data_IF_026327549160
#
_entry.id   IF_026327549160
#
_cell.length_a   1.000
_cell.length_b   1.000
_cell.length_c   1.000
_cell.angle_alpha   90.00
_cell.angle_beta   90.00
_cell.angle_gamma   90.00
#
_symmetry.space_group_name_H-M   'P 1'
#
loop_
_entity.id
_entity.type
_entity.pdbx_description
1 polymer ?
#
# COMPACT_ATOMS: atom_id res chain seq x y z
N UNK A 1 9.37 44.95 -47.59
CA UNK A 1 10.32 43.59 -46.68
C UNK A 1 9.10 42.35 -46.24
N UNK A 2 9.19 41.45 -46.59
CA UNK A 2 8.28 40.48 -46.09
C UNK A 2 8.57 40.28 -44.59
N UNK A 3 7.15 40.00 -44.37
CA UNK A 3 6.62 39.18 -42.84
C UNK A 3 6.96 37.99 -42.57
N UNK A 4 8.09 37.89 -40.86
CA UNK A 4 8.26 36.96 -41.10
C UNK A 4 7.24 35.93 -40.26
N UNK A 5 7.32 34.46 -40.80
CA UNK A 5 6.64 33.72 -40.57
C UNK A 5 6.59 32.94 -38.83
N UNK A 6 5.99 32.91 -37.91
CA UNK A 6 6.05 32.70 -36.39
C UNK A 6 6.42 30.60 -36.80
N UNK A 7 7.67 30.57 -36.30
CA UNK A 7 8.31 28.98 -35.87
C UNK A 7 7.16 28.27 -35.25
N UNK A 8 6.70 27.47 -34.99
CA UNK A 8 6.34 26.40 -34.89
C UNK A 8 7.09 25.36 -34.17
N UNK A 9 7.31 25.13 -32.65
CA UNK A 9 7.96 24.06 -31.75
C UNK A 9 7.44 22.77 -32.28
N UNK A 10 8.05 22.04 -32.63
CA UNK A 10 7.50 20.31 -33.31
C UNK A 10 7.51 20.27 -31.40
N UNK A 11 6.56 19.86 -30.78
CA UNK A 11 6.90 18.54 -29.78
C UNK A 11 7.63 17.46 -29.79
N UNK A 12 8.60 17.06 -29.37
CA UNK A 12 8.96 15.34 -29.65
C UNK A 12 7.81 14.63 -28.34
N UNK A 13 7.69 13.65 -29.30
CA UNK A 13 7.12 12.56 -29.15
C UNK A 13 7.70 11.20 -28.31
N UNK A 14 8.02 11.31 -26.85
CA UNK A 14 8.78 10.61 -26.19
C UNK A 14 7.93 8.97 -26.75
N UNK A 15 9.11 8.54 -27.18
CA UNK A 15 8.63 6.87 -27.33
C UNK A 15 8.86 6.36 -26.01
N UNK A 16 7.88 6.36 -24.95
CA UNK A 16 7.81 5.52 -23.77
C UNK A 16 7.90 3.76 -23.73
N UNK A 17 9.47 3.54 -23.95
CA UNK A 17 9.67 2.07 -24.07
C UNK A 17 8.59 1.65 -22.95
N UNK A 18 7.92 0.43 -22.95
CA UNK A 18 6.96 0.10 -21.79
C UNK A 18 7.72 -0.58 -21.04
N UNK A 19 7.54 -0.54 -19.46
CA UNK A 19 8.57 -0.56 -18.34
C UNK A 19 7.49 -2.23 -18.47
N UNK A 20 8.49 -2.87 -19.05
CA UNK A 20 8.17 -4.43 -18.35
C UNK A 20 8.13 -5.04 -16.93
N UNK A 21 7.00 -4.72 -16.02
CA UNK A 21 7.30 -5.22 -14.91
C UNK A 21 6.49 -6.75 -14.92
N UNK A 22 8.08 -7.08 -14.47
CA UNK A 22 8.01 -8.81 -13.96
C UNK A 22 7.56 -9.02 -13.45
N UNK A 23 6.20 -9.45 -13.28
CA UNK A 23 5.00 -9.71 -11.63
C UNK A 23 5.65 -10.82 -11.57
N UNK A 24 6.54 -11.56 -10.29
CA UNK A 24 6.59 -12.36 -10.26
C UNK A 24 5.21 -13.17 -9.42
N UNK A 25 5.08 -14.28 -10.57
CA UNK A 25 3.67 -15.28 -10.28
C UNK A 25 3.97 -16.37 -9.03
N UNK A 26 2.93 -16.03 -7.87
CA UNK A 26 2.93 -17.27 -6.94
C UNK A 26 2.29 -18.48 -7.43
N UNK A 27 3.13 -19.70 -7.28
CA UNK A 27 2.43 -20.67 -7.76
C UNK A 27 1.33 -20.91 -7.36
N UNK A 28 0.68 -20.44 -6.54
CA UNK A 28 -1.18 -20.76 -6.36
C UNK A 28 -1.73 -19.53 -7.16
N UNK A 29 -1.23 -18.56 -7.81
CA UNK A 29 -2.03 -17.43 -8.70
C UNK A 29 -2.08 -18.49 -10.43
N UNK A 30 -1.23 -19.18 -10.39
CA UNK A 30 -1.08 -20.17 -12.12
C UNK A 30 -2.94 -20.68 -12.22
N UNK A 31 -2.97 -21.36 -11.35
CA UNK A 31 -4.80 -22.18 -11.46
C UNK A 31 -5.81 -21.13 -11.51
N UNK A 32 -5.34 -19.78 -11.92
CA UNK A 32 -6.11 -18.47 -12.11
C UNK A 32 -6.29 -17.71 -13.03
N UNK A 33 -4.35 -18.03 -13.56
CA UNK A 33 -4.63 -17.14 -14.93
C UNK A 33 -5.51 -18.28 -16.27
N UNK A 34 -6.33 -17.33 -16.59
CA UNK A 34 -6.86 -18.33 -18.13
C UNK A 34 -5.95 -17.59 -19.62
N UNK A 35 -5.16 -18.62 -19.86
CA UNK A 35 -4.59 -18.51 -20.77
C UNK A 35 -5.51 -17.37 -22.14
N UNK A 36 -5.37 -16.44 -22.56
CA UNK A 36 -4.88 -15.56 -23.79
C UNK A 36 -5.56 -16.29 -24.66
N UNK A 37 -6.89 -16.57 -24.79
CA UNK A 37 -7.37 -17.16 -25.60
C UNK A 37 -9.10 -17.94 -25.27
N UNK A 38 -9.12 -17.92 -24.30
CA UNK A 38 -10.32 -18.72 -23.72
C UNK A 38 -11.18 -17.26 -23.53
N UNK A 39 -12.21 -17.14 -24.75
CA UNK A 39 -13.21 -16.10 -23.92
C UNK A 39 -14.07 -16.50 -22.75
N UNK A 40 -13.97 -15.78 -21.54
CA UNK A 40 -14.82 -16.22 -20.80
C UNK A 40 -16.06 -15.26 -20.77
N UNK A 41 -17.14 -16.48 -21.17
CA UNK A 41 -18.76 -16.05 -21.31
C UNK A 41 -18.94 -14.93 -20.45
N UNK A 42 -19.98 -13.83 -20.61
CA UNK A 42 -20.00 -12.99 -19.92
C UNK A 42 -20.86 -13.37 -18.55
N UNK A 43 -22.06 -14.60 -18.89
CA UNK A 43 -22.56 -15.42 -18.01
C UNK A 43 -21.25 -15.80 -17.04
N UNK A 44 -20.44 -16.71 -16.78
CA UNK A 44 -19.66 -16.78 -16.16
C UNK A 44 -19.19 -15.95 -15.33
N UNK A 45 -18.49 -14.72 -15.72
CA UNK A 45 -18.50 -13.70 -14.55
C UNK A 45 -19.30 -13.22 -14.10
N UNK A 46 -20.40 -13.07 -14.39
CA UNK A 46 -21.62 -12.72 -13.50
C UNK A 46 -21.80 -14.03 -12.56
N UNK A 47 -21.87 -15.08 -13.10
CA UNK A 47 -21.75 -15.90 -11.53
C UNK A 47 -20.91 -16.30 -10.77
N UNK A 48 -19.85 -16.25 -11.08
CA UNK A 48 -18.33 -16.14 -10.54
C UNK A 48 -18.78 -14.73 -9.21
N UNK A 49 -19.34 -13.09 -9.84
CA UNK A 49 -19.23 -12.36 -8.88
C UNK A 49 -20.33 -12.36 -7.89
N UNK A 50 -21.70 -13.48 -8.07
CA UNK A 50 -22.79 -13.77 -7.59
C UNK A 50 -22.39 -14.70 -6.64
N UNK A 51 -21.59 -15.65 -7.00
CA UNK A 51 -21.17 -16.59 -5.66
C UNK A 51 -20.30 -15.83 -4.19
N UNK A 52 -19.31 -15.23 -4.96
CA UNK A 52 -18.83 -14.26 -4.08
C UNK A 52 -19.39 -13.53 -3.22
N UNK A 53 -20.64 -13.25 -3.61
CA UNK A 53 -21.40 -12.33 -3.11
C UNK A 53 -22.80 -12.88 -1.99
N UNK A 54 -22.96 -13.67 -2.09
CA UNK A 54 -23.88 -14.82 -1.66
C UNK A 54 -23.32 -15.46 -0.12
N UNK A 55 -22.31 -15.89 -0.42
CA UNK A 55 -21.58 -16.34 0.79
C UNK A 55 -21.17 -15.67 2.22
N UNK A 56 -21.31 -14.90 1.83
CA UNK A 56 -21.19 -13.00 3.17
C UNK A 56 -22.55 -13.28 3.50
N UNK A 57 -23.76 -13.35 3.27
CA UNK A 57 -24.69 -13.11 3.15
C UNK A 57 -25.80 -13.75 3.25
N UNK A 58 -25.43 -14.83 3.80
CA UNK A 58 -26.71 -15.99 4.12
C UNK A 58 -27.73 -15.41 5.05
N UNK A 59 -29.02 -15.46 4.47
CA UNK A 59 -30.23 -14.63 4.86
C UNK A 59 -30.70 -15.61 6.39
N UNK A 60 -30.37 -16.52 6.56
CA UNK A 60 -31.08 -17.73 8.12
C UNK A 60 -29.92 -17.50 8.95
N UNK A 61 -28.57 -17.27 8.88
CA UNK A 61 -27.54 -16.41 9.81
C UNK A 61 -28.06 -15.44 10.16
N UNK A 62 -27.97 -14.34 9.16
CA UNK A 62 -28.69 -12.84 9.45
C UNK A 62 -29.93 -12.57 10.24
N UNK A 63 -30.74 -13.92 9.96
CA UNK A 63 -32.13 -14.01 10.89
C UNK A 63 -31.82 -14.19 12.48
N UNK A 64 -30.59 -15.65 12.51
CA UNK A 64 -30.35 -16.14 13.97
C UNK A 64 -29.79 -14.24 14.91
N UNK A 65 -29.28 -13.62 14.14
CA UNK A 65 -28.55 -12.51 14.82
C UNK A 65 -29.21 -11.53 14.54
N UNK A 66 -30.39 -11.24 14.15
CA UNK A 66 -31.44 -9.80 14.42
C UNK A 66 -32.11 -10.38 15.36
N UNK A 67 -32.45 -11.49 15.60
CA UNK A 67 -33.37 -12.11 16.78
C UNK A 67 -32.63 -11.94 17.94
N UNK A 68 -31.21 -11.76 18.29
CA UNK A 68 -30.77 -11.49 19.31
C UNK A 68 -30.28 -9.80 19.56
N UNK A 69 -30.99 -9.20 18.70
CA UNK A 69 -30.02 -7.70 18.87
C UNK A 69 -31.48 -6.41 19.06
N UNK A 70 -31.22 -5.64 19.56
CA UNK A 70 -32.01 -4.07 20.08
C UNK A 70 -31.33 -3.32 19.41
N UNK A 71 -31.74 -3.01 18.72
CA UNK A 71 -31.67 -1.25 17.65
C UNK A 71 -32.46 -0.19 17.43
N UNK A 72 -32.43 0.60 17.73
CA UNK A 72 -33.29 1.60 17.17
C UNK A 72 -32.95 1.79 15.04
N UNK A 73 -34.51 1.10 14.62
CA UNK A 73 -34.27 1.29 13.42
C UNK A 73 -34.46 2.39 12.17
N UNK A 74 -33.45 2.45 12.09
CA UNK A 74 -32.75 3.81 10.66
C UNK A 74 -33.66 3.21 9.63
N UNK A 75 -34.04 4.61 8.79
CA UNK A 75 -34.89 4.04 7.42
C UNK A 75 -34.01 3.58 6.40
N UNK A 76 -34.75 2.85 5.37
CA UNK A 76 -33.50 1.44 4.49
C UNK A 76 -33.09 2.62 3.76
N UNK A 77 -33.22 3.66 3.54
CA UNK A 77 -32.80 4.83 2.58
C UNK A 77 -31.24 5.54 3.11
N UNK A 78 -31.13 5.32 5.01
CA UNK A 78 -30.03 5.99 5.08
C UNK A 78 -28.47 5.37 5.10
N UNK A 79 -27.56 6.24 4.34
CA UNK A 79 -26.45 5.44 4.26
C UNK A 79 -25.60 4.82 5.18
N UNK A 80 -24.81 3.78 5.12
CA UNK A 80 -23.73 3.59 5.88
C UNK A 80 -23.13 4.48 6.52
N UNK A 81 -22.87 4.64 8.32
CA UNK A 81 -22.53 5.79 8.65
C UNK A 81 -20.90 5.54 8.84
N UNK A 82 -19.85 4.64 8.00
CA UNK A 82 -18.65 4.46 7.48
C UNK A 82 -18.16 5.22 6.24
N UNK A 83 -18.54 4.36 5.27
CA UNK A 83 -18.69 4.88 4.07
C UNK A 83 -19.41 5.45 2.92
N UNK A 84 -20.57 6.21 3.78
CA UNK A 84 -21.29 6.85 3.36
C UNK A 84 -22.23 6.88 1.95
N UNK A 85 -22.17 5.80 1.32
CA UNK A 85 -23.26 4.73 0.58
C UNK A 85 -24.22 4.51 1.00
N UNK A 86 -25.40 4.78 0.42
CA UNK A 86 -26.49 3.27 0.26
C UNK A 86 -25.81 2.13 0.45
N UNK A 87 -26.97 1.04 0.51
CA UNK A 87 -26.66 -0.43 0.71
C UNK A 87 -27.83 -1.37 0.48
N UNK A 88 -27.87 -1.96 -0.60
CA UNK A 88 -28.86 -3.48 -0.72
C UNK A 88 -28.35 -4.29 0.46
N UNK A 89 -29.08 -4.66 1.25
CA UNK A 89 -28.86 -5.75 2.48
C UNK A 89 -29.59 -5.39 3.65
N UNK A 90 -29.21 -6.39 4.16
CA UNK A 90 -29.63 -6.40 6.01
C UNK A 90 -28.07 -5.22 6.23
N UNK A 91 -28.69 -4.21 7.25
CA UNK A 91 -27.41 -3.47 7.70
C UNK A 91 -26.84 -4.64 8.85
N UNK A 92 -25.75 -3.99 9.35
CA UNK A 92 -24.85 -4.50 10.02
C UNK A 92 -25.03 -3.53 11.24
N UNK A 93 -24.88 -3.90 12.36
CA UNK A 93 -24.95 -3.26 14.03
C UNK A 93 -23.28 -3.01 14.87
N UNK A 94 -23.22 -2.19 15.56
CA UNK A 94 -22.04 -2.13 16.37
C UNK A 94 -22.86 -2.65 17.84
N UNK A 95 -22.65 -3.56 18.30
CA UNK A 95 -22.89 -3.90 19.60
C UNK A 95 -22.05 -2.38 20.83
N UNK A 96 -22.73 -2.06 21.47
CA UNK A 96 -22.32 -1.59 22.72
C UNK A 96 -22.10 -2.18 23.94
N UNK A 97 -23.29 -3.09 24.11
CA UNK A 97 -23.30 -3.67 25.40
C UNK A 97 -24.18 -5.13 25.00
N UNK A 98 -24.19 -5.96 25.80
CA UNK A 98 -24.54 -7.24 25.98
C UNK A 98 -25.14 -7.48 27.25
N UNK A 99 -26.51 -8.07 27.19
CA UNK A 99 -27.11 -8.64 28.47
C UNK A 99 -27.06 -10.00 28.82
N UNK A 100 -26.49 -10.24 29.31
CA UNK A 100 -26.53 -12.02 29.85
C UNK A 100 -27.37 -12.40 30.27
N UNK A 101 -28.01 -12.09 31.09
CA UNK A 101 -29.86 -12.81 31.17
C UNK A 101 -30.89 -13.29 29.95
N UNK A 102 -30.99 -11.67 28.96
CA UNK A 102 -31.88 -11.88 28.01
C UNK A 102 -31.11 -12.36 26.86
N UNK A 103 -29.59 -12.80 26.82
CA UNK A 103 -29.04 -13.20 25.50
C UNK A 103 -29.51 -12.27 24.46
N UNK A 104 -29.18 -10.19 24.71
CA UNK A 104 -29.77 -9.45 23.56
C UNK A 104 -28.33 -8.43 23.98
N UNK A 105 -27.97 -7.98 22.74
CA UNK A 105 -27.03 -7.08 22.05
C UNK A 105 -27.98 -5.67 22.27
N UNK A 106 -27.33 -4.61 23.13
CA UNK A 106 -27.35 -3.57 22.48
C UNK A 106 -26.74 -2.70 21.87
N UNK A 107 -27.46 -2.25 20.71
CA UNK A 107 -26.41 -1.83 19.27
C UNK A 107 -27.09 -0.89 19.09
N UNK A 108 -25.98 0.00 18.46
CA UNK A 108 -26.10 1.03 17.57
C UNK A 108 -25.32 1.48 16.28
N UNK A 109 -26.09 2.01 15.06
CA UNK A 109 -25.18 2.69 13.98
C UNK A 109 -26.16 1.81 12.78
N UNK A 110 -25.97 2.16 11.51
CA UNK A 110 -26.23 1.46 10.35
C UNK A 110 -25.22 1.60 9.33
N UNK A 111 -24.42 -0.14 9.42
CA UNK A 111 -23.41 -0.44 8.70
C UNK A 111 -23.61 -1.65 7.19
N UNK A 112 -23.03 -1.31 6.25
CA UNK A 112 -23.12 -1.77 5.20
C UNK A 112 -22.42 -3.57 5.14
N UNK A 113 -21.59 -3.22 6.27
CA UNK A 113 -20.32 -4.59 6.58
C UNK A 113 -20.36 -4.57 8.23
N UNK A 114 -20.14 -5.55 9.12
CA UNK A 114 -19.27 -5.26 10.10
C UNK A 114 -17.69 -4.66 10.17
N UNK A 115 -17.00 -5.21 9.25
CA UNK A 115 -15.72 -4.29 9.13
C UNK A 115 -16.34 -2.55 8.94
N UNK A 116 -17.18 -2.26 8.39
CA UNK A 116 -17.70 -0.60 8.52
C UNK A 116 -17.92 -0.38 10.03
N UNK A 117 -18.24 -1.35 10.97
CA UNK A 117 -19.08 -0.78 11.80
C UNK A 117 -17.21 -1.03 13.08
N UNK A 118 -16.44 -1.83 12.78
CA UNK A 118 -15.09 -1.68 13.33
C UNK A 118 -14.33 -0.37 13.26
N UNK A 119 -14.33 0.23 11.34
CA UNK A 119 -13.78 1.17 11.80
C UNK A 119 -14.58 2.13 12.54
N UNK A 120 -15.30 2.14 12.14
CA UNK A 120 -16.12 3.49 13.28
C UNK A 120 -15.95 3.61 14.40
N UNK A 121 -15.53 2.22 15.23
CA UNK A 121 -15.29 2.21 16.27
C UNK A 121 -14.42 2.71 16.96
N UNK A 122 -13.42 2.23 16.01
CA UNK A 122 -11.78 3.03 16.05
C UNK A 122 -12.06 4.24 15.69
N UNK A 123 -12.43 5.23 15.18
CA UNK A 123 -12.52 6.22 14.45
C UNK A 123 -13.11 7.44 15.53
N UNK A 124 -14.07 6.77 16.32
CA UNK A 124 -14.50 7.82 17.68
C UNK A 124 -13.31 7.92 18.64
N UNK A 125 -12.44 8.87 18.74
CA UNK A 125 -11.23 9.01 19.69
C UNK A 125 -12.27 9.95 20.82
N UNK A 126 -13.42 10.18 21.37
CA UNK A 126 -14.18 10.25 22.65
C UNK A 126 -14.25 9.00 23.37
N UNK A 127 -14.42 7.74 22.72
CA UNK A 127 -14.24 6.80 23.38
C UNK A 127 -12.73 6.14 23.91
N UNK A 128 -13.02 5.15 25.03
CA UNK A 128 -11.61 4.63 26.04
C UNK A 128 -10.94 3.79 24.94
N UNK A 129 -10.00 3.28 24.75
CA UNK A 129 -9.39 2.04 24.70
C UNK A 129 -9.84 0.46 24.80
N UNK A 130 -10.12 0.45 26.24
CA UNK A 130 -10.77 -0.41 26.87
C UNK A 130 -12.10 -0.55 26.08
N UNK A 131 -13.17 0.56 25.99
CA UNK A 131 -14.23 0.14 25.55
C UNK A 131 -14.72 -0.09 24.44
N UNK A 132 -13.58 0.39 23.42
CA UNK A 132 -13.33 -0.02 21.49
C UNK A 132 -13.11 -1.33 22.15
N UNK A 133 -12.06 -1.95 22.46
CA UNK A 133 -11.81 -3.43 22.81
C UNK A 133 -12.92 -4.12 22.86
N UNK A 134 -13.84 -3.81 24.09
CA UNK A 134 -14.73 -4.28 24.69
C UNK A 134 -16.18 -5.00 22.65
N UNK A 135 -16.26 -3.71 22.83
CA UNK A 135 -17.31 -3.24 21.43
C UNK A 135 -16.60 -4.21 20.40
N UNK A 136 -15.13 -4.29 19.80
CA UNK A 136 -14.48 -5.32 19.27
C UNK A 136 -14.92 -6.81 19.52
N UNK A 137 -14.97 -7.22 20.98
CA UNK A 137 -15.07 -8.61 20.92
C UNK A 137 -16.00 -8.81 20.96
N UNK A 138 -17.39 -8.17 21.32
CA UNK A 138 -18.86 -8.37 21.10
C UNK A 138 -18.75 -8.14 19.81
N UNK A 139 -18.38 -7.75 19.03
CA UNK A 139 -18.94 -7.70 17.39
C UNK A 139 -18.17 -8.82 16.60
N UNK A 140 -17.02 -9.77 17.16
CA UNK A 140 -16.47 -10.56 16.39
C UNK A 140 -17.46 -11.62 17.01
N UNK A 141 -18.12 -11.68 18.24
CA UNK A 141 -19.02 -12.86 18.80
C UNK A 141 -20.45 -12.55 18.17
N UNK A 142 -21.00 -11.34 17.85
CA UNK A 142 -22.04 -11.39 17.22
C UNK A 142 -21.65 -12.17 15.76
N UNK A 143 -20.83 -11.66 15.39
CA UNK A 143 -20.92 -12.09 13.41
C UNK A 143 -19.75 -13.64 13.82
N UNK A 144 -19.27 -14.13 14.97
CA UNK A 144 -18.80 -15.44 14.31
C UNK A 144 -19.00 -16.50 13.72
N UNK A 145 -20.21 -16.20 13.49
CA UNK A 145 -21.01 -17.26 12.24
C UNK A 145 -20.80 -17.03 11.10
N UNK A 146 -21.02 -16.06 10.32
CA UNK A 146 -20.47 -15.09 9.19
C UNK A 146 -19.10 -15.23 9.25
N UNK A 147 -17.86 -15.22 10.03
CA UNK A 147 -16.64 -15.40 10.12
C UNK A 147 -15.68 -16.27 10.37
N UNK A 148 -16.17 -17.43 9.94
CA UNK A 148 -15.75 -18.47 10.47
C UNK A 148 -14.37 -18.85 10.19
N UNK A 149 -13.97 -18.66 8.80
CA UNK A 149 -12.92 -18.61 8.26
C UNK A 149 -11.92 -17.32 8.43
N UNK A 150 -12.34 -16.30 8.55
CA UNK A 150 -11.27 -15.27 8.38
C UNK A 150 -11.47 -14.28 9.46
N UNK A 151 -10.70 -13.46 10.09
CA UNK A 151 -10.75 -12.30 11.27
C UNK A 151 -11.46 -11.37 10.35
N UNK A 152 -11.77 -10.76 11.86
CA UNK A 152 -12.60 -9.27 11.34
C UNK A 152 -11.74 -8.39 11.52
N UNK A 153 -11.25 -7.63 10.22
CA UNK A 153 -10.81 -6.46 9.99
C UNK A 153 -11.11 -5.13 9.89
N UNK A 154 -10.63 -3.83 10.60
CA UNK A 154 -11.34 -2.78 10.13
C UNK A 154 -11.44 -2.42 9.04
N UNK A 155 -12.30 -1.83 8.22
CA UNK A 155 -12.33 -0.85 6.93
C UNK A 155 -11.30 -0.06 6.58
N UNK A 156 -11.34 0.03 5.59
CA UNK A 156 -10.11 1.53 5.02
C UNK A 156 -10.78 2.39 5.28
N UNK A 157 -9.90 3.55 5.39
CA UNK A 157 -10.49 5.01 5.65
C UNK A 157 -10.97 5.29 4.60
N UNK A 158 -12.32 6.06 4.81
CA UNK A 158 -13.00 6.70 3.98
C UNK A 158 -12.70 7.31 2.98
N UNK A 159 -11.34 8.28 2.86
CA UNK A 159 -10.38 8.83 2.40
C UNK A 159 -10.15 8.31 1.10
N UNK A 160 -10.11 7.14 0.92
CA UNK A 160 -9.71 6.24 0.02
C UNK A 160 -10.90 6.08 -1.49
N UNK A 161 -12.31 6.39 -1.12
CA UNK A 161 -13.20 6.90 -1.85
C UNK A 161 -13.01 7.48 -2.66
N UNK A 162 -13.41 7.66 -4.22
CA UNK A 162 -14.10 9.19 -4.70
C UNK A 162 -14.91 9.65 -4.07
N UNK A 163 -15.71 9.50 -3.62
CA UNK A 163 -16.07 10.47 -2.85
C UNK A 163 -15.98 12.02 -1.95
N UNK A 164 -14.42 11.06 -1.53
CA UNK A 164 -13.57 11.97 -0.68
C UNK A 164 -12.33 12.22 -1.36
N UNK A 165 -12.40 11.80 -3.00
CA UNK A 165 -10.87 12.49 -3.46
C UNK A 165 -10.19 11.10 -3.43
N UNK A 166 -10.45 10.19 -3.44
CA UNK A 166 -9.74 9.06 -3.16
C UNK A 166 -9.62 8.20 -4.33
N UNK A 167 -8.67 7.04 -4.96
CA UNK A 167 -8.97 6.25 -6.31
C UNK A 167 -9.84 5.26 -6.43
N UNK A 168 -10.46 4.90 -5.31
CA UNK A 168 -11.53 4.08 -5.77
C UNK A 168 -12.71 4.41 -5.40
N UNK A 169 -13.73 3.22 -6.50
CA UNK A 169 -15.01 3.15 -6.12
C UNK A 169 -15.49 2.39 -5.72
N UNK A 170 -16.66 2.79 -4.72
CA UNK A 170 -17.93 2.23 -3.72
C UNK A 170 -17.52 0.59 -3.85
N UNK A 171 -17.93 -0.02 -5.19
CA UNK A 171 -17.68 -1.54 -5.23
C UNK A 171 -16.41 -1.65 -5.33
N UNK A 172 -15.19 -1.12 -5.69
CA UNK A 172 -13.65 -1.56 -5.68
C UNK A 172 -13.75 -1.81 -4.06
N UNK A 173 -13.84 -0.44 -3.32
CA UNK A 173 -13.53 -0.54 -2.07
C UNK A 173 -14.56 -1.65 -0.58
N UNK A 174 -15.46 -2.14 -1.54
CA UNK A 174 -16.08 -3.18 -0.75
C UNK A 174 -15.56 -4.92 -0.97
N UNK A 175 -14.90 -4.72 -1.80
CA UNK A 175 -13.81 -5.74 -2.51
C UNK A 175 -12.88 -5.77 -2.11
N UNK A 176 -12.35 -4.67 -1.55
CA UNK A 176 -11.02 -4.20 -1.09
C UNK A 176 -10.96 -5.06 0.49
N UNK A 177 -12.26 -4.72 1.24
CA UNK A 177 -12.74 -5.15 2.59
C UNK A 177 -12.67 -6.42 2.84
N UNK A 178 -13.16 -7.04 1.33
CA UNK A 178 -13.40 -8.34 1.12
C UNK A 178 -12.31 -9.68 1.21
N UNK A 179 -11.07 -8.54 0.77
CA UNK A 179 -10.21 -9.65 0.74
C UNK A 179 -9.51 -9.96 1.77
N UNK A 180 -8.09 -10.30 1.75
CA UNK A 180 -7.01 -10.18 3.01
C UNK A 180 -6.85 -9.11 2.99
N UNK A 181 -7.36 -8.53 4.13
CA UNK A 181 -6.85 -6.82 4.36
C UNK A 181 -5.50 -6.63 5.07
N UNK A 182 -4.30 -7.30 4.30
CA UNK A 182 -2.97 -6.86 4.30
C UNK A 182 -2.49 -5.42 4.47
N UNK A 183 -2.51 -4.46 5.58
CA UNK A 183 -1.72 -3.60 5.29
C UNK A 183 -0.60 -3.15 5.22
N UNK A 184 -0.20 -3.81 4.30
CA UNK A 184 1.10 -3.33 4.18
C UNK A 184 1.64 -1.63 4.96
N UNK A 185 2.27 -1.63 5.92
CA UNK A 185 2.41 -0.58 6.18
C UNK A 185 3.76 -0.22 5.78
N UNK A 186 3.95 0.71 4.78
CA UNK A 186 5.13 1.15 4.36
C UNK A 186 5.62 2.67 5.23
N UNK A 187 6.16 1.70 5.93
CA UNK A 187 7.00 3.19 7.28
C UNK A 187 7.89 4.01 6.59
N UNK A 188 8.33 3.64 5.44
CA UNK A 188 9.41 4.58 4.05
C UNK A 188 8.35 5.12 3.35
N UNK A 189 8.65 6.23 3.22
CA UNK A 189 8.32 6.82 2.01
C UNK A 189 9.16 6.46 0.65
N UNK A 190 7.98 6.25 -0.32
CA UNK A 190 8.15 5.75 -1.53
C UNK A 190 9.80 6.17 -1.93
N UNK A 191 10.85 5.30 -1.79
CA UNK A 191 11.84 5.97 -2.20
C UNK A 191 11.76 5.11 -3.54
N UNK A 192 12.43 6.98 -4.17
CA UNK A 192 12.49 7.45 -5.80
C UNK A 192 13.93 7.12 -5.64
N UNK A 193 14.24 6.36 -6.94
CA UNK A 193 15.31 5.75 -6.96
C UNK A 193 15.66 7.50 -7.81
N UNK A 194 16.79 8.22 -7.40
CA UNK A 194 17.32 9.40 -8.27
C UNK A 194 18.31 8.31 -9.06
N UNK A 195 18.17 8.18 -10.21
CA UNK A 195 19.54 8.09 -10.92
C UNK A 195 20.06 9.39 -11.15
N UNK A 196 21.29 9.54 -10.50
CA UNK A 196 22.14 10.48 -10.97
C UNK A 196 22.72 10.34 -12.73
N UNK A 197 21.82 11.43 -13.50
CA UNK A 197 22.60 11.29 -14.80
C UNK A 197 23.27 12.32 -14.52
N UNK A 198 25.27 11.74 -15.18
CA UNK A 198 26.22 11.79 -15.63
C UNK A 198 26.16 12.31 -16.65
N UNK A 199 26.35 14.25 -17.24
CA UNK A 199 26.76 14.58 -18.38
C UNK A 199 27.64 13.90 -18.90
N UNK A 200 27.99 13.22 -19.51
CA UNK A 200 29.30 12.14 -20.16
C UNK A 200 29.55 13.33 -21.33
N UNK A 201 29.01 14.34 -21.72
CA UNK A 201 29.46 15.41 -22.55
C UNK A 201 30.56 16.06 -21.83
N UNK A 202 31.51 15.59 -21.35
CA UNK A 202 32.67 16.35 -21.72
C UNK A 202 33.31 16.64 -22.68
N UNK A 203 33.63 18.13 -22.63
CA UNK A 203 33.93 18.70 -23.93
C UNK A 203 34.90 17.79 -25.26
N UNK A 204 34.51 16.88 -26.18
CA UNK A 204 34.99 16.23 -26.90
C UNK A 204 36.99 16.08 -27.08
N UNK A 205 37.02 17.70 -26.66
CA UNK A 205 38.79 18.52 -26.82
C UNK A 205 39.58 17.75 -25.82
N UNK A 206 39.05 16.93 -24.90
CA UNK A 206 40.29 16.63 -23.56
C UNK A 206 39.90 15.13 -23.49
N UNK A 207 40.21 14.42 -24.93
CA UNK A 207 40.62 12.86 -25.23
C UNK A 207 42.19 13.71 -24.95
N UNK A 208 42.87 13.72 -24.07
CA UNK A 208 43.81 13.68 -23.72
C UNK A 208 44.89 12.49 -24.77
N UNK A 209 45.73 13.27 -25.81
CA UNK A 209 46.52 12.37 -26.78
C UNK A 209 47.69 12.14 -25.86
N UNK A 210 47.78 10.70 -25.46
CA UNK A 210 48.39 10.12 -25.18
C UNK A 210 49.91 10.89 -25.04
N UNK A 211 50.41 11.20 -23.69
CA UNK A 211 51.79 12.03 -24.17
C UNK A 211 52.68 11.21 -23.43
N UNK A 212 53.40 10.65 -24.22
CA UNK A 212 54.81 9.79 -24.14
C UNK A 212 55.72 10.21 -22.87
N UNK A 213 55.38 10.02 -21.69
CA UNK A 213 56.47 10.02 -20.74
C UNK A 213 57.96 9.32 -21.00
N UNK A 214 58.72 10.51 -20.90
CA UNK A 214 60.32 10.31 -20.87
C UNK A 214 60.70 9.50 -19.51
N UNK A 215 61.48 8.28 -19.35
CA UNK A 215 62.12 7.80 -17.91
C UNK A 215 62.74 8.59 -17.35
N UNK A 216 63.25 9.64 -17.77
CA UNK A 216 63.56 11.01 -17.04
C UNK A 216 62.42 11.35 -16.07
N UNK A 217 61.32 11.71 -16.94
CA UNK A 217 59.60 12.64 -16.37
C UNK A 217 59.42 11.65 -14.79
N UNK A 218 59.89 10.46 -15.51
CA UNK A 218 58.74 9.20 -14.64
C UNK A 218 59.72 9.03 -12.93
N UNK A 219 60.91 8.61 -13.61
CA UNK A 219 62.04 9.01 -12.30
C UNK A 219 61.99 10.66 -11.42
N UNK A 220 61.58 11.51 -12.10
CA UNK A 220 61.96 13.12 -11.52
C UNK A 220 60.18 12.85 -10.80
N UNK A 221 59.20 12.31 -11.10
CA UNK A 221 58.01 12.42 -10.85
C UNK A 221 57.69 11.61 -9.53
N UNK A 222 58.64 10.14 -9.63
CA UNK A 222 58.51 9.45 -8.62
C UNK A 222 59.05 9.82 -7.28
N UNK A 223 60.35 10.49 -8.07
CA UNK A 223 60.95 11.24 -6.06
C UNK A 223 60.76 12.13 -5.41
N UNK A 224 60.10 13.24 -6.35
CA UNK A 224 59.03 14.18 -5.79
C UNK A 224 57.54 13.83 -5.55
N UNK A 225 56.58 13.11 -6.03
CA UNK A 225 55.63 12.93 -5.53
C UNK A 225 54.66 11.67 -4.67
N UNK A 226 56.40 10.92 -4.37
CA UNK A 226 56.52 10.09 -3.48
C UNK A 226 56.16 10.80 -1.51
N UNK A 227 55.02 10.15 -1.46
CA UNK A 227 54.75 11.07 0.23
C UNK A 227 56.18 11.24 1.09
N UNK A 228 56.95 12.14 1.35
CA UNK A 228 57.77 12.58 2.24
C UNK A 228 57.66 12.82 3.49
N UNK A 229 57.27 12.34 4.26
CA UNK A 229 57.20 13.28 6.02
C UNK A 229 58.22 14.40 6.05
N UNK A 230 57.90 15.86 6.02
CA UNK A 230 58.90 16.67 6.16
C UNK A 230 59.27 17.05 7.68
N UNK A 231 58.77 16.11 8.95
CA UNK A 231 59.15 16.38 10.17
C UNK A 231 59.50 14.78 10.51
N UNK A 232 60.85 14.85 11.34
CA UNK A 232 60.68 13.26 11.90
C UNK A 232 59.72 12.48 12.99
N UNK A 233 59.44 11.51 12.60
CA UNK A 233 58.29 10.85 13.57
C UNK A 233 59.17 10.84 15.56
N UNK A 234 57.99 11.26 16.20
CA UNK A 234 58.30 11.63 17.54
C UNK A 234 58.65 10.15 17.95
N UNK A 235 59.69 9.60 18.29
CA UNK A 235 60.23 7.92 18.73
C UNK A 235 59.56 7.70 20.40
N UNK A 236 59.39 9.17 21.04
CA UNK A 236 58.96 9.05 22.40
C UNK A 236 57.38 8.63 22.55
N UNK A 237 56.54 9.16 21.29
CA UNK A 237 54.86 8.58 21.36
C UNK A 237 54.20 7.72 19.94
N UNK A 238 53.82 6.23 20.90
CA UNK A 238 53.58 5.28 20.38
C UNK A 238 52.46 6.04 19.26
N UNK A 239 52.72 5.38 17.98
CA UNK A 239 51.68 6.27 16.84
C UNK A 239 51.32 5.09 16.40
N UNK A 240 50.19 4.99 15.52
CA UNK A 240 49.52 3.91 14.67
C UNK A 240 50.46 3.14 13.66
N UNK A 241 51.52 4.22 13.21
CA UNK A 241 52.55 4.07 12.26
C UNK A 241 54.02 2.47 13.07
N UNK A 242 54.27 2.25 14.26
CA UNK A 242 54.52 1.91 15.00
C UNK A 242 53.93 0.25 15.03
N UNK A 243 52.83 -0.03 14.71
CA UNK A 243 51.90 -0.99 14.86
C UNK A 243 52.11 -1.60 13.60
N UNK A 244 52.36 -1.24 12.38
CA UNK A 244 52.26 -2.00 10.91
C UNK A 244 53.76 -1.99 10.68
N UNK A 245 54.73 -2.41 11.35
CA UNK A 245 56.08 -3.09 11.57
C UNK A 245 55.26 -4.47 11.00
N UNK A 246 55.82 -5.00 9.45
CA UNK A 246 55.80 -6.04 8.59
C UNK A 246 56.89 -7.13 9.37
N UNK A 247 56.40 -8.26 10.26
CA UNK A 247 57.67 -9.32 9.96
C UNK A 247 58.26 -9.77 8.90
#
# INVERSE_FOLDING_TARGET
>A
MPVRKPRVSKVQVVDESPVVFFLKITEDDESRIIPAGDTTSYSDILNAEFSRKTEKFNTDLLKTILSKVQVERYSPQTACFWCCHNFEGVHSVLPISYDVYNNIYSCEGNFCSPECALAFNYSDNKISDSTKWNRHALLGHLYADLYSNSELSPAPPRSLLRLFGGPLDIQQYRDYVSGDNNIVLSEIHPIRLLFPSMNVQGPLRDIKKYVSLSHDVVEKASEQLRLKRSKPVNVNVPTLDMCIRRV
#
